data_IF_682111776894
#
_entry.id   IF_682111776894
#
_cell.length_a   1.000
_cell.length_b   1.000
_cell.length_c   1.000
_cell.angle_alpha   90.00
_cell.angle_beta   90.00
_cell.angle_gamma   90.00
#
_symmetry.space_group_name_H-M   'P 1'
#
loop_
_entity.id
_entity.type
_entity.pdbx_description
1 polymer ?
#
# COMPACT_ATOMS: atom_id res chain seq x y z
N UNK A 1 -15.70 -22.30 -67.52
CA UNK A 1 -14.52 -22.69 -68.29
C UNK A 1 -15.52 -22.54 -69.36
N UNK A 2 -14.83 -22.32 -70.66
CA UNK A 2 -13.79 -21.51 -71.19
C UNK A 2 -14.36 -20.39 -70.61
N UNK A 3 -13.87 -19.26 -71.54
CA UNK A 3 -13.22 -18.84 -72.53
C UNK A 3 -12.18 -17.57 -72.21
N UNK A 4 -11.24 -16.88 -73.46
CA UNK A 4 -10.87 -16.01 -73.75
C UNK A 4 -10.42 -15.96 -75.20
N UNK A 5 -10.55 -14.93 -76.54
CA UNK A 5 -9.45 -14.72 -77.03
C UNK A 5 -8.96 -13.06 -77.18
N UNK A 6 -8.70 -12.57 -78.10
CA UNK A 6 -7.86 -11.66 -78.31
C UNK A 6 -7.77 -10.94 -79.35
N UNK A 7 -7.21 -9.72 -80.07
CA UNK A 7 -6.18 -8.73 -79.16
C UNK A 7 -5.42 -7.79 -80.71
N UNK A 8 -5.08 -6.80 -79.96
CA UNK A 8 -3.83 -6.12 -81.17
C UNK A 8 -3.20 -4.68 -80.40
N UNK A 9 -1.92 -4.86 -80.00
CA UNK A 9 -0.63 -4.27 -80.02
C UNK A 9 -0.40 -3.88 -81.56
N UNK A 10 0.36 -3.05 -81.55
CA UNK A 10 1.39 -2.21 -80.93
C UNK A 10 1.63 -0.65 -80.29
N UNK A 11 3.09 0.28 -79.96
CA UNK A 11 4.19 0.00 -80.68
C UNK A 11 5.07 0.63 -79.54
N UNK A 12 6.31 1.25 -79.57
CA UNK A 12 7.10 1.65 -78.58
C UNK A 12 8.36 2.33 -79.65
N UNK A 13 9.11 3.83 -79.49
CA UNK A 13 10.41 3.36 -79.11
C UNK A 13 10.90 4.06 -77.73
N UNK A 14 11.57 3.45 -76.96
CA UNK A 14 13.00 3.66 -76.85
C UNK A 14 13.95 4.93 -77.03
N UNK A 15 15.57 5.16 -76.62
CA UNK A 15 15.91 3.94 -74.97
C UNK A 15 17.30 4.94 -74.65
N UNK A 16 17.10 5.29 -73.43
CA UNK A 16 18.64 4.39 -72.27
C UNK A 16 19.62 5.20 -71.50
N UNK A 17 20.77 5.18 -70.82
CA UNK A 17 20.98 5.82 -69.62
C UNK A 17 22.78 6.12 -69.93
N UNK A 18 23.11 7.17 -69.21
CA UNK A 18 24.29 6.79 -68.04
C UNK A 18 23.65 7.42 -66.77
N UNK A 19 24.43 7.29 -65.92
CA UNK A 19 25.13 6.41 -64.59
C UNK A 19 25.61 6.27 -63.54
N UNK A 20 26.65 5.75 -62.87
CA UNK A 20 26.50 5.41 -61.28
C UNK A 20 28.02 6.41 -60.21
N UNK A 21 28.35 6.39 -59.50
CA UNK A 21 28.85 6.20 -58.61
C UNK A 21 29.22 7.16 -57.25
N UNK A 22 30.02 6.95 -55.91
CA UNK A 22 30.31 8.07 -55.08
C UNK A 22 29.22 7.32 -53.75
N UNK A 23 30.25 6.74 -53.03
CA UNK A 23 30.55 6.09 -51.37
C UNK A 23 29.95 7.45 -49.91
N UNK A 24 30.06 6.98 -49.13
CA UNK A 24 30.37 8.29 -48.03
C UNK A 24 29.33 7.01 -46.86
N UNK A 25 30.02 6.69 -46.13
CA UNK A 25 29.74 6.11 -44.38
C UNK A 25 29.66 7.32 -43.37
N UNK A 26 28.68 7.64 -42.83
CA UNK A 26 28.12 8.57 -41.56
C UNK A 26 28.94 7.93 -39.92
N UNK A 27 30.58 8.10 -40.14
CA UNK A 27 30.63 8.02 -38.64
C UNK A 27 30.35 7.25 -37.64
N UNK A 28 30.58 6.09 -37.27
CA UNK A 28 30.32 5.72 -35.79
C UNK A 28 30.51 7.43 -34.33
N UNK A 29 30.01 7.79 -33.64
CA UNK A 29 30.20 9.04 -32.78
C UNK A 29 30.04 7.90 -31.39
N UNK A 30 30.85 8.06 -30.79
CA UNK A 30 30.80 7.25 -29.43
C UNK A 30 30.13 8.07 -28.50
N UNK A 31 29.72 7.08 -27.88
CA UNK A 31 28.67 7.33 -26.51
C UNK A 31 29.92 7.12 -25.30
N UNK A 32 30.43 7.83 -24.76
CA UNK A 32 31.02 7.89 -23.13
C UNK A 32 29.76 7.22 -22.10
N UNK A 33 30.22 5.32 -21.82
CA UNK A 33 29.46 5.57 -20.80
C UNK A 33 30.19 6.40 -19.55
N UNK A 34 29.06 7.30 -18.44
CA UNK A 34 29.50 7.70 -17.34
C UNK A 34 29.56 6.75 -16.26
N UNK A 35 31.15 6.90 -15.79
CA UNK A 35 31.98 6.53 -15.07
C UNK A 35 31.20 7.27 -13.64
N UNK A 36 30.83 6.48 -12.59
CA UNK A 36 29.95 7.01 -11.16
C UNK A 36 30.63 6.11 -9.89
N UNK A 37 32.13 5.54 -10.13
CA UNK A 37 32.90 5.85 -8.75
C UNK A 37 32.66 6.60 -7.97
N UNK A 38 31.64 6.95 -7.02
CA UNK A 38 31.40 7.95 -6.47
C UNK A 38 31.05 7.55 -4.94
N UNK A 39 31.91 7.24 -3.99
CA UNK A 39 31.39 7.57 -2.89
C UNK A 39 31.14 8.52 -2.09
N UNK A 40 30.03 8.68 -1.29
CA UNK A 40 29.03 9.84 -0.72
C UNK A 40 30.02 9.96 0.83
N UNK A 41 30.66 10.37 1.34
CA UNK A 41 30.86 10.81 2.59
C UNK A 41 29.91 11.51 2.77
N UNK A 42 29.41 12.32 3.71
CA UNK A 42 28.44 13.21 4.50
C UNK A 42 29.46 14.27 5.06
N UNK A 43 29.31 15.45 4.71
CA UNK A 43 29.43 16.89 5.00
C UNK A 43 28.97 17.29 6.38
N UNK A 44 29.34 17.31 7.51
CA UNK A 44 29.28 17.58 8.95
C UNK A 44 29.77 19.31 8.89
N UNK A 45 29.12 20.31 8.51
CA UNK A 45 29.17 21.07 8.80
C UNK A 45 28.10 22.35 9.00
N UNK A 46 28.14 22.86 9.94
CA UNK A 46 27.18 23.25 10.73
C UNK A 46 26.74 24.93 10.92
N UNK A 47 25.43 25.19 10.02
CA UNK A 47 24.90 26.58 10.08
C UNK A 47 23.62 26.89 11.54
N UNK A 48 23.72 27.86 11.74
CA UNK A 48 23.13 28.30 12.62
C UNK A 48 21.65 28.66 12.85
N UNK A 49 20.94 28.45 13.70
CA UNK A 49 19.59 29.18 14.54
C UNK A 49 19.43 30.58 14.45
N UNK A 50 18.61 30.88 13.55
CA UNK A 50 18.06 32.83 13.69
C UNK A 50 16.73 32.43 15.19
N UNK A 51 17.37 33.44 15.95
CA UNK A 51 16.23 33.53 16.97
C UNK A 51 14.82 34.05 16.49
N UNK A 52 13.74 33.00 17.47
CA UNK A 52 12.13 33.54 17.55
C UNK A 52 12.08 34.41 18.17
N UNK A 53 12.04 35.64 17.71
CA UNK A 53 10.91 37.20 18.61
C UNK A 53 9.73 36.76 18.05
N UNK A 54 9.20 36.44 19.62
CA UNK A 54 7.64 36.62 19.16
C UNK A 54 6.74 37.62 19.37
N UNK A 55 5.62 37.62 18.76
CA UNK A 55 4.15 38.03 18.68
C UNK A 55 3.21 37.52 19.25
N UNK A 56 2.29 38.45 20.14
CA UNK A 56 1.32 38.20 21.05
C UNK A 56 -0.18 37.86 20.35
N UNK A 57 -0.80 37.16 21.12
CA UNK A 57 -2.16 36.82 20.66
C UNK A 57 -3.11 36.92 22.03
N UNK A 58 -4.42 37.85 22.20
CA UNK A 58 -4.68 37.44 23.59
C UNK A 58 -5.59 36.91 24.10
N UNK A 59 -5.88 37.04 25.60
CA UNK A 59 -7.10 37.21 26.48
C UNK A 59 -8.37 36.84 25.93
N UNK A 60 -9.74 37.03 26.32
CA UNK A 60 -10.00 35.89 27.40
C UNK A 60 -11.42 35.87 27.00
N UNK A 61 -12.72 35.33 27.82
CA UNK A 61 -12.00 33.63 28.77
C UNK A 61 -13.06 32.98 28.51
N UNK A 62 -12.42 32.12 29.53
CA UNK A 62 -12.50 31.93 30.99
C UNK A 62 -13.51 31.42 31.76
N UNK A 63 -13.06 30.23 32.73
CA UNK A 63 -14.28 29.25 33.39
C UNK A 63 -13.39 28.70 34.47
N UNK A 64 -13.83 28.58 35.73
CA UNK A 64 -12.70 28.47 36.83
C UNK A 64 -12.78 27.26 37.78
N UNK A 65 -11.99 26.52 37.51
CA UNK A 65 -12.73 24.29 38.67
C UNK A 65 -11.44 25.12 39.79
N UNK A 66 -11.89 24.92 41.12
CA UNK A 66 -11.14 25.30 42.95
C UNK A 66 -10.47 24.58 42.79
N UNK A 67 -9.37 24.53 43.45
CA UNK A 67 -7.83 23.84 44.11
C UNK A 67 -9.21 23.12 45.61
N UNK A 68 -8.41 21.66 45.43
CA UNK A 68 -8.90 21.13 46.28
C UNK A 68 -7.86 19.97 47.15
N UNK A 69 -7.09 20.58 47.66
CA UNK A 69 -5.96 20.31 48.63
C UNK A 69 -6.45 18.96 49.58
N UNK A 70 -6.36 17.59 49.59
CA UNK A 70 -7.28 16.95 50.54
C UNK A 70 -6.17 15.61 50.95
N UNK A 71 -5.21 15.77 51.50
CA UNK A 71 -4.64 14.98 52.42
C UNK A 71 -5.21 13.29 52.47
N UNK A 72 -4.01 12.36 51.94
CA UNK A 72 -3.65 11.26 52.40
C UNK A 72 -3.43 10.61 53.57
N UNK A 73 -4.68 9.73 54.32
CA UNK A 73 -4.68 8.79 55.85
C UNK A 73 -3.62 7.98 55.90
N UNK A 74 -2.81 7.80 56.73
CA UNK A 74 -1.06 6.71 56.56
C UNK A 74 -1.94 5.03 56.29
N UNK A 75 -1.29 4.43 55.60
CA UNK A 75 -1.75 2.90 55.55
C UNK A 75 -1.33 2.18 57.06
N UNK A 76 -2.22 1.41 57.79
CA UNK A 76 -2.16 0.45 58.43
C UNK A 76 -2.15 -0.71 58.19
N UNK A 77 -0.85 -1.64 58.37
CA UNK A 77 -0.65 -2.91 58.27
C UNK A 77 -1.44 -4.30 58.61
N UNK A 78 -2.18 -5.32 57.99
CA UNK A 78 -2.59 -6.58 57.69
C UNK A 78 -3.68 -6.39 59.11
N UNK A 79 -4.72 -7.37 58.44
CA UNK A 79 -5.47 -8.55 57.97
C UNK A 79 -6.04 -9.11 57.16
N UNK A 80 -5.83 -10.28 57.07
CA UNK A 80 -5.91 -11.41 56.16
C UNK A 80 -7.62 -11.76 56.18
N UNK A 81 -8.50 -12.15 55.01
CA UNK A 81 -9.52 -12.72 55.09
C UNK A 81 -9.29 -13.51 54.50
N UNK A 82 -9.74 -15.17 54.82
CA UNK A 82 -10.04 -15.91 53.91
C UNK A 82 -10.69 -16.21 52.83
N UNK A 83 -10.37 -17.39 51.65
CA UNK A 83 -11.02 -17.58 50.52
C UNK A 83 -12.80 -17.71 50.51
N UNK A 84 -13.24 -16.64 49.93
CA UNK A 84 -14.90 -16.86 49.30
C UNK A 84 -14.44 -17.17 48.09
N UNK A 85 -15.79 -17.80 47.18
CA UNK A 85 -15.45 -18.36 45.99
C UNK A 85 -15.51 -17.23 45.08
N UNK A 86 -14.01 -17.10 44.36
CA UNK A 86 -14.24 -15.94 43.47
C UNK A 86 -15.49 -15.03 42.19
N UNK A 87 -16.23 -14.51 43.23
CA UNK A 87 -17.11 -13.64 42.55
C UNK A 87 -16.15 -12.33 42.00
N UNK A 88 -15.95 -12.41 40.80
CA UNK A 88 -14.80 -11.21 39.95
C UNK A 88 -15.29 -9.99 40.79
N UNK A 89 -14.46 -9.12 40.73
CA UNK A 89 -15.27 -7.59 41.11
C UNK A 89 -15.63 -7.24 39.84
N UNK A 90 -17.02 -6.48 39.67
CA UNK A 90 -17.31 -5.36 38.57
C UNK A 90 -16.15 -4.78 37.92
N UNK A 91 -15.94 -5.65 36.80
CA UNK A 91 -14.65 -5.10 35.84
C UNK A 91 -15.16 -3.19 35.89
N UNK A 92 -13.87 -2.11 36.40
CA UNK A 92 -14.71 -0.78 36.31
C UNK A 92 -15.17 -0.51 34.24
N UNK A 93 -16.08 0.58 35.04
CA UNK A 93 -16.77 0.89 33.61
C UNK A 93 -15.05 0.89 32.39
N UNK A 94 -14.16 2.04 32.79
CA UNK A 94 -13.24 1.58 32.12
C UNK A 94 -12.56 1.03 30.90
N UNK A 95 -12.78 -0.61 31.83
CA UNK A 95 -12.38 -2.42 31.12
C UNK A 95 -13.06 -2.10 30.44
N UNK A 96 -14.70 -2.56 30.80
CA UNK A 96 -15.27 -2.66 29.42
C UNK A 96 -15.66 -2.10 28.48
N UNK A 97 -15.17 -0.17 28.50
CA UNK A 97 -15.49 0.05 27.61
C UNK A 97 -14.28 -0.29 26.44
N UNK A 98 -12.67 -0.63 27.22
CA UNK A 98 -11.98 -1.23 26.36
C UNK A 98 -12.02 -2.37 25.77
N UNK A 99 -12.44 -3.39 26.42
CA UNK A 99 -12.60 -4.57 26.32
C UNK A 99 -13.77 -4.79 24.85
N UNK A 100 -15.04 -3.59 24.74
CA UNK A 100 -15.46 -3.75 23.92
C UNK A 100 -14.80 -2.98 22.67
N UNK A 101 -13.79 -2.04 22.76
CA UNK A 101 -13.35 -1.66 21.48
C UNK A 101 -12.18 -2.37 21.30
N UNK A 102 -11.48 -2.88 22.03
CA UNK A 102 -10.16 -3.97 21.87
C UNK A 102 -11.10 -5.09 20.79
N UNK A 103 -12.54 -5.51 21.12
CA UNK A 103 -13.25 -6.87 20.36
C UNK A 103 -13.51 -6.49 19.01
N UNK A 104 -13.05 -4.82 18.55
CA UNK A 104 -13.25 -4.29 17.34
C UNK A 104 -12.58 -4.04 16.87
N UNK A 105 -10.97 -4.23 17.71
CA UNK A 105 -10.03 -2.63 16.83
C UNK A 105 -9.39 -3.23 15.69
N UNK A 106 -9.30 -5.07 15.27
CA UNK A 106 -8.98 -5.05 14.44
C UNK A 106 -9.76 -4.54 12.82
N UNK A 107 -11.15 -5.20 13.19
CA UNK A 107 -11.83 -5.12 12.45
C UNK A 107 -12.00 -3.13 11.80
N UNK A 108 -11.71 -2.63 12.87
CA UNK A 108 -11.72 -0.79 12.72
C UNK A 108 -10.51 -0.61 11.93
N UNK A 109 -9.52 -1.32 12.36
CA UNK A 109 -8.47 -0.73 11.55
C UNK A 109 -8.19 -1.65 10.22
N UNK A 110 -8.64 -2.48 9.54
CA UNK A 110 -8.70 -3.44 8.35
C UNK A 110 -9.86 -2.02 7.47
N UNK A 111 -11.10 -1.74 8.04
CA UNK A 111 -11.23 -0.71 7.28
C UNK A 111 -10.31 0.46 6.57
N UNK A 112 -9.67 1.27 8.12
CA UNK A 112 -9.21 2.08 7.66
C UNK A 112 -7.72 1.82 6.65
N UNK A 113 -7.27 0.50 7.16
CA UNK A 113 -6.45 0.69 5.70
C UNK A 113 -6.91 0.10 4.64
N UNK A 114 -7.88 -0.16 4.12
CA UNK A 114 -8.61 -0.15 2.83
C UNK A 114 -9.22 0.85 2.43
N UNK A 115 -9.20 1.67 3.31
CA UNK A 115 -9.76 3.67 3.23
C UNK A 115 -8.44 4.21 2.38
N UNK A 116 -7.76 4.30 3.90
CA UNK A 116 -6.27 5.12 3.42
C UNK A 116 -5.35 4.66 2.09
N UNK A 117 -4.87 3.23 2.56
CA UNK A 117 -3.62 2.68 1.52
C UNK A 117 -2.03 2.26 2.39
N UNK A 118 -2.49 3.44 3.88
CA UNK A 118 -1.33 3.50 4.20
C UNK A 118 -1.72 2.71 5.65
N UNK A 119 -0.23 2.28 6.47
CA UNK A 119 -0.29 1.60 7.71
C UNK A 119 -0.37 2.82 8.87
N UNK A 120 0.40 3.60 8.48
CA UNK A 120 0.28 4.75 9.62
C UNK A 120 -0.72 5.78 9.63
N UNK A 121 -1.46 6.18 8.74
CA UNK A 121 -2.67 6.34 8.36
C UNK A 121 -3.93 5.64 9.28
N UNK A 122 -3.51 4.96 8.97
CA UNK A 122 -4.72 3.69 9.77
C UNK A 122 -4.06 3.65 11.38
N UNK A 123 -3.39 3.52 12.16
CA UNK A 123 -2.70 3.44 13.27
C UNK A 123 -3.57 4.46 13.77
N UNK A 124 -2.84 6.03 13.19
CA UNK A 124 -3.28 6.83 13.76
C UNK A 124 -4.94 7.40 13.70
N UNK A 125 -5.91 6.62 13.00
CA UNK A 125 -7.29 6.92 12.60
C UNK A 125 -7.95 6.25 13.70
N UNK A 126 -7.05 4.73 13.82
CA UNK A 126 -7.88 4.35 15.24
C UNK A 126 -7.54 4.12 16.40
N UNK A 127 -6.27 5.08 16.83
CA UNK A 127 -6.12 5.79 17.86
C UNK A 127 -6.76 7.06 17.92
N UNK A 128 -7.04 8.14 17.04
CA UNK A 128 -8.43 8.44 17.33
C UNK A 128 -9.45 8.22 16.83
N UNK A 129 -9.71 7.18 17.16
CA UNK A 129 -11.38 6.80 17.21
C UNK A 129 -11.12 6.15 18.44
N UNK A 130 -10.05 5.40 19.12
CA UNK A 130 -10.09 5.35 20.81
C UNK A 130 -10.17 6.15 21.67
N UNK A 131 -9.97 7.60 21.00
CA UNK A 131 -9.21 8.31 22.31
C UNK A 131 -11.12 8.96 22.02
N UNK A 132 -11.59 9.24 20.79
CA UNK A 132 -13.23 9.44 21.03
C UNK A 132 -13.82 8.78 21.92
N UNK A 133 -13.52 7.53 21.50
CA UNK A 133 -14.60 6.53 22.21
C UNK A 133 -14.57 6.29 23.64
N UNK A 134 -13.52 6.81 24.29
CA UNK A 134 -12.46 6.58 25.46
C UNK A 134 -13.24 8.07 26.50
N UNK A 135 -13.76 9.13 25.13
CA UNK A 135 -13.93 10.87 25.98
C UNK A 135 -15.47 11.15 26.25
N UNK A 136 -16.80 9.64 25.77
CA UNK A 136 -18.03 9.71 25.80
C UNK A 136 -17.99 9.51 27.93
N UNK A 137 -19.27 10.40 27.95
CA UNK A 137 -19.95 10.04 29.08
C UNK A 137 -20.26 8.40 28.96
N UNK A 138 -20.36 7.72 30.55
CA UNK A 138 -21.04 6.72 30.43
C UNK A 138 -22.66 6.61 29.89
N UNK A 139 -23.53 7.50 30.29
CA UNK A 139 -24.33 8.18 29.73
C UNK A 139 -24.76 7.90 27.80
N UNK A 140 -23.73 8.42 27.66
CA UNK A 140 -23.83 8.11 26.28
C UNK A 140 -23.26 6.99 25.77
N UNK A 141 -22.38 6.06 26.46
CA UNK A 141 -22.00 5.14 26.14
C UNK A 141 -23.23 3.96 26.46
N UNK A 142 -24.10 3.84 27.22
CA UNK A 142 -25.49 3.07 27.20
C UNK A 142 -26.47 3.93 26.39
N UNK A 143 -26.94 5.28 25.71
CA UNK A 143 -27.24 5.11 24.58
C UNK A 143 -26.94 4.69 23.91
N UNK A 144 -26.10 3.85 22.96
CA UNK A 144 -25.69 3.69 21.78
C UNK A 144 -26.14 2.18 21.62
N UNK A 145 -27.36 1.73 21.47
CA UNK A 145 -27.69 0.36 21.31
C UNK A 145 -26.48 -0.52 20.55
N UNK A 146 -25.89 0.21 19.01
CA UNK A 146 -24.98 -0.97 18.18
C UNK A 146 -23.52 -0.15 18.76
N UNK A 147 -22.62 -0.10 19.20
CA UNK A 147 -21.10 -0.16 19.06
C UNK A 147 -20.74 -0.19 18.03
N UNK A 148 -21.11 -1.78 17.67
CA UNK A 148 -19.64 -2.02 16.15
C UNK A 148 -20.56 -0.72 15.08
N UNK A 149 -21.48 -0.75 15.03
CA UNK A 149 -22.03 0.66 14.10
C UNK A 149 -21.14 2.01 14.32
N UNK A 150 -21.75 2.13 15.25
CA UNK A 150 -21.27 3.62 15.83
C UNK A 150 -19.51 3.69 15.93
N UNK A 151 -18.43 3.03 15.79
CA UNK A 151 -17.14 2.65 16.00
C UNK A 151 -17.12 2.47 14.34
N UNK A 152 -17.81 2.09 13.64
CA UNK A 152 -17.39 2.16 12.30
C UNK A 152 -17.91 3.32 11.50
N UNK A 153 -18.78 4.01 11.98
CA UNK A 153 -19.22 5.35 11.53
C UNK A 153 -18.11 6.16 11.53
N UNK A 154 -17.59 6.43 12.86
CA UNK A 154 -16.19 7.39 13.49
C UNK A 154 -14.87 6.96 12.94
N UNK A 155 -14.78 5.50 12.53
CA UNK A 155 -13.64 5.23 12.04
C UNK A 155 -13.87 5.86 10.44
N UNK A 156 -14.31 5.63 10.00
CA UNK A 156 -15.17 5.84 8.47
C UNK A 156 -14.97 7.54 8.17
N UNK A 157 -15.22 7.99 8.70
CA UNK A 157 -15.51 10.15 9.04
C UNK A 157 -13.98 10.24 9.09
N UNK A 158 -13.18 9.65 9.64
CA UNK A 158 -11.89 10.31 9.84
C UNK A 158 -11.30 10.07 8.82
N UNK A 159 -11.23 8.37 8.05
CA UNK A 159 -10.65 7.81 6.82
C UNK A 159 -11.18 9.07 5.51
N UNK A 160 -11.82 9.51 5.37
CA UNK A 160 -12.92 9.87 4.61
C UNK A 160 -12.27 11.44 4.51
N UNK A 161 -11.98 11.94 5.48
CA UNK A 161 -11.71 13.17 5.93
C UNK A 161 -10.04 13.12 5.29
N UNK A 162 -9.48 12.40 6.33
CA UNK A 162 -8.29 12.16 5.69
C UNK A 162 -7.71 11.95 4.26
N UNK A 163 -8.37 11.00 3.35
CA UNK A 163 -8.20 11.06 2.27
C UNK A 163 -8.65 11.96 0.99
N UNK A 164 -9.12 13.16 1.58
CA UNK A 164 -9.26 14.91 1.11
C UNK A 164 -8.05 15.13 1.08
N UNK A 165 -7.46 15.46 2.16
CA UNK A 165 -5.94 16.01 2.21
C UNK A 165 -4.50 15.40 1.78
N UNK A 166 -4.67 13.92 2.09
CA UNK A 166 -3.86 12.88 1.18
C UNK A 166 -4.20 13.04 -0.17
N UNK A 167 -4.93 13.25 -1.04
CA UNK A 167 -5.12 13.38 -2.41
C UNK A 167 -4.06 14.45 -2.85
N UNK A 168 -3.84 15.54 -2.13
CA UNK A 168 -3.36 16.98 -2.22
C UNK A 168 -1.98 16.46 -1.71
N UNK A 169 -2.00 15.95 -0.60
CA UNK A 169 -0.30 15.47 -0.78
C UNK A 169 0.71 14.34 -1.92
N UNK A 170 -0.10 13.77 -2.48
CA UNK A 170 0.20 12.69 -3.52
C UNK A 170 0.39 13.87 -4.90
N UNK A 171 0.00 15.12 -5.21
CA UNK A 171 0.55 15.73 -6.63
C UNK A 171 1.55 15.93 -6.17
N UNK A 172 2.56 16.19 -5.41
CA UNK A 172 3.40 16.48 -5.26
C UNK A 172 4.58 14.89 -5.39
N UNK A 173 4.20 14.06 -5.75
CA UNK A 173 4.55 12.72 -4.96
C UNK A 173 6.22 12.32 -6.06
N UNK A 174 7.25 11.87 -6.02
CA UNK A 174 8.11 11.56 -6.92
C UNK A 174 8.27 10.05 -7.54
N UNK A 175 7.40 9.76 -8.08
CA UNK A 175 7.18 8.46 -8.90
C UNK A 175 6.21 7.46 -8.65
N UNK A 176 5.91 6.96 -9.20
CA UNK A 176 4.41 5.78 -8.78
C UNK A 176 4.36 5.45 -7.35
N UNK A 177 2.99 5.84 -6.67
CA UNK A 177 2.59 5.57 -5.48
C UNK A 177 1.98 4.21 -4.97
N UNK A 178 2.66 3.45 -4.24
CA UNK A 178 1.73 2.52 -3.89
C UNK A 178 1.50 2.69 -2.48
N UNK A 179 0.41 1.24 -2.44
CA UNK A 179 -0.04 1.14 -0.66
C UNK A 179 0.67 0.34 -0.52
N UNK A 180 1.31 1.40 1.16
CA UNK A 180 2.14 0.20 2.20
C UNK A 180 1.99 -1.03 2.79
N UNK A 181 2.34 -2.13 2.16
CA UNK A 181 2.56 -3.55 2.48
C UNK A 181 2.44 -3.65 4.16
N UNK A 182 1.20 -4.73 4.03
CA UNK A 182 1.46 -5.36 5.65
C UNK A 182 2.21 -6.52 5.07
N UNK A 183 2.93 -7.29 5.85
CA UNK A 183 3.93 -8.38 6.07
C UNK A 183 3.26 -9.13 7.14
N UNK A 184 2.89 -10.52 7.23
CA UNK A 184 2.83 -11.39 7.99
C UNK A 184 3.43 -12.73 7.59
N UNK A 185 4.23 -13.24 8.83
CA UNK A 185 4.73 -14.56 9.26
C UNK A 185 3.32 -15.76 8.35
N UNK A 186 4.15 -16.48 7.89
CA UNK A 186 3.14 -17.51 7.16
C UNK A 186 2.76 -18.09 7.79
N UNK A 187 1.72 -18.31 8.68
CA UNK A 187 0.92 -18.95 9.94
C UNK A 187 -0.86 -18.95 9.69
N UNK A 188 -1.52 -19.98 10.06
CA UNK A 188 -2.73 -19.86 9.94
C UNK A 188 -3.51 -19.10 10.13
N UNK A 189 -2.97 -18.55 11.49
CA UNK A 189 -3.91 -17.53 12.23
C UNK A 189 -4.10 -16.28 12.22
N UNK A 190 -3.03 -15.55 11.33
CA UNK A 190 -3.00 -14.29 11.09
C UNK A 190 -3.91 -13.86 10.19
N UNK A 191 -3.89 -15.03 9.10
CA UNK A 191 -4.64 -15.11 7.88
C UNK A 191 -6.04 -14.73 7.92
N UNK A 192 -7.05 -15.15 9.42
CA UNK A 192 -8.15 -14.98 9.68
C UNK A 192 -8.90 -13.22 9.94
N UNK A 193 -7.61 -12.18 9.64
CA UNK A 193 -8.02 -11.22 10.06
C UNK A 193 -7.88 -10.48 8.93
N UNK A 194 -6.86 -10.45 7.94
CA UNK A 194 -6.90 -10.42 6.73
C UNK A 194 -8.10 -11.02 5.62
N UNK A 195 -8.85 -10.63 5.71
CA UNK A 195 -10.10 -11.15 5.17
C UNK A 195 -9.41 -11.38 3.41
N UNK A 196 -9.53 -12.45 2.54
CA UNK A 196 -8.85 -12.71 1.19
C UNK A 196 -9.02 -12.22 0.21
N UNK A 197 -10.08 -11.19 0.84
CA UNK A 197 -10.25 -10.52 -0.73
C UNK A 197 -9.25 -9.04 -1.09
N UNK A 198 -8.26 -9.02 -0.59
CA UNK A 198 -7.86 -7.88 -0.64
C UNK A 198 -6.03 -7.47 -0.96
N UNK A 199 -5.72 -8.28 -1.89
CA UNK A 199 -4.34 -8.01 -1.77
C UNK A 199 -3.82 -6.63 -2.69
N UNK A 200 -2.22 -6.79 -2.67
CA UNK A 200 -1.89 -5.41 -2.90
C UNK A 200 -2.50 -4.47 -4.11
N UNK A 201 -2.79 -5.35 -5.68
CA UNK A 201 -3.36 -5.06 -6.85
C UNK A 201 -5.08 -3.93 -6.45
N UNK A 202 -5.50 -4.76 -5.76
CA UNK A 202 -6.98 -4.09 -5.35
C UNK A 202 -6.73 -3.06 -4.56
N UNK A 203 -5.67 -2.83 -3.83
CA UNK A 203 -5.50 -1.50 -3.20
C UNK A 203 -4.94 -0.43 -4.10
N UNK A 204 -4.26 -1.00 -4.94
CA UNK A 204 -3.53 0.28 -5.98
C UNK A 204 -4.58 0.51 -6.88
N UNK A 205 -5.84 -0.57 -7.29
CA UNK A 205 -7.62 0.14 -7.99
C UNK A 205 -8.00 1.10 -7.12
N UNK A 206 -7.81 0.63 -6.02
CA UNK A 206 -8.82 1.66 -4.87
C UNK A 206 -8.15 3.06 -4.80
N UNK A 207 -6.94 3.24 -4.71
CA UNK A 207 -6.18 4.66 -5.25
C UNK A 207 -6.58 5.57 -6.03
N UNK A 208 -7.67 5.04 -7.43
CA UNK A 208 -7.89 5.63 -8.40
C UNK A 208 -9.20 5.99 -8.54
N UNK A 209 -9.80 5.53 -7.50
CA UNK A 209 -11.17 6.01 -6.86
C UNK A 209 -11.16 7.65 -6.78
N UNK A 210 -12.24 8.36 -6.15
CA UNK A 210 -12.42 9.45 -5.71
C UNK A 210 -12.91 8.72 -4.26
N UNK A 211 -12.57 9.96 -3.10
CA UNK A 211 -12.81 9.09 -1.68
C UNK A 211 -13.79 8.69 -1.70
N UNK A 212 -14.88 9.42 -1.94
CA UNK A 212 -16.70 8.96 -2.01
C UNK A 212 -16.96 8.14 -2.99
N UNK A 213 -15.80 7.22 -3.41
CA UNK A 213 -15.96 6.06 -4.18
C UNK A 213 -15.56 5.25 -3.60
N UNK A 214 -14.29 5.42 -2.54
CA UNK A 214 -13.65 4.65 -2.07
C UNK A 214 -14.09 3.88 -0.89
N UNK A 215 -14.63 5.23 -0.09
CA UNK A 215 -14.98 5.39 1.50
C UNK A 215 -16.50 3.67 0.78
N UNK A 216 -17.67 4.41 -0.17
CA UNK A 216 -18.77 3.75 -0.52
C UNK A 216 -18.16 2.06 -0.53
N UNK A 217 -17.73 1.67 -1.57
CA UNK A 217 -17.41 0.67 -1.94
C UNK A 217 -16.64 -0.04 -0.84
N UNK A 218 -15.57 0.36 -0.04
CA UNK A 218 -14.85 -0.30 0.66
C UNK A 218 -15.90 -0.51 1.99
N UNK A 219 -16.80 0.55 2.34
CA UNK A 219 -17.79 -0.20 3.52
C UNK A 219 -18.47 -0.93 2.81
N UNK A 220 -19.52 -1.01 1.40
CA UNK A 220 -20.95 -1.84 1.43
C UNK A 220 -19.98 -3.13 0.66
N UNK A 221 -19.52 -3.14 -0.17
CA UNK A 221 -18.62 -4.30 -0.91
C UNK A 221 -17.69 -4.88 0.16
N UNK A 222 -17.03 -4.39 0.59
CA UNK A 222 -16.17 -5.55 1.77
C UNK A 222 -16.76 -5.53 3.43
N UNK A 223 -17.43 -4.60 3.92
CA UNK A 223 -17.36 -4.55 5.08
C UNK A 223 -19.18 -4.70 5.62
N UNK A 224 -19.78 -5.15 4.34
CA UNK A 224 -21.07 -5.20 4.48
C UNK A 224 -21.88 -4.19 4.92
N UNK A 225 -21.48 -2.99 5.28
CA UNK A 225 -22.23 -1.78 5.82
C UNK A 225 -23.52 -1.25 5.34
N UNK A 226 -24.46 -1.10 5.65
CA UNK A 226 -25.86 -0.51 4.81
C UNK A 226 -25.47 1.03 4.36
N UNK A 227 -26.57 0.84 3.28
CA UNK A 227 -25.93 2.38 2.76
C UNK A 227 -26.87 3.45 3.03
N UNK A 228 -27.52 3.28 4.65
CA UNK A 228 -27.64 4.68 5.06
C UNK A 228 -26.62 5.01 5.88
N UNK A 229 -25.87 4.12 6.96
CA UNK A 229 -25.08 4.08 7.62
C UNK A 229 -23.71 4.93 6.98
N UNK A 230 -23.41 4.69 5.08
CA UNK A 230 -22.29 5.11 4.82
C UNK A 230 -22.33 6.69 4.35
N UNK A 231 -23.97 6.90 4.12
CA UNK A 231 -24.64 8.19 3.84
C UNK A 231 -24.55 8.84 4.53
N UNK A 232 -24.48 8.70 5.96
CA UNK A 232 -24.06 9.27 6.83
C UNK A 232 -22.22 10.00 7.27
N UNK A 233 -21.83 9.00 6.78
CA UNK A 233 -20.25 8.87 6.49
C UNK A 233 -20.13 9.75 5.77
N UNK A 234 -20.18 9.50 4.16
CA UNK A 234 -19.88 10.83 3.09
C UNK A 234 -20.24 12.17 2.97
N UNK A 235 -21.62 12.15 4.30
CA UNK A 235 -22.71 13.04 3.56
C UNK A 235 -23.32 13.26 2.39
N UNK A 236 -23.78 12.46 2.13
CA UNK A 236 -24.76 12.34 0.94
C UNK A 236 -26.24 11.78 1.12
N UNK A 237 -27.19 12.09 0.03
CA UNK A 237 -28.14 10.43 0.48
C UNK A 237 -28.17 9.69 0.31
N UNK A 238 -28.92 8.51 0.04
CA UNK A 238 -28.41 6.95 0.19
C UNK A 238 -28.57 6.69 -0.90
N UNK A 239 -29.17 7.07 -1.88
CA UNK A 239 -28.94 6.54 -3.53
C UNK A 239 -27.72 7.77 -4.08
N UNK A 240 -27.09 8.69 -3.76
CA UNK A 240 -25.88 9.05 -4.06
C UNK A 240 -24.75 8.04 -3.67
N UNK A 241 -25.28 7.41 -2.55
CA UNK A 241 -23.78 6.49 -2.20
C UNK A 241 -24.38 4.78 -3.16
N UNK A 242 -25.42 4.70 -3.20
CA UNK A 242 -25.42 3.82 -4.04
C UNK A 242 -24.68 3.87 -5.39
N UNK A 243 -24.66 4.82 -6.09
CA UNK A 243 -24.36 5.77 -6.96
C UNK A 243 -22.60 5.33 -7.49
N UNK A 244 -22.27 5.83 -6.62
CA UNK A 244 -21.13 5.57 -6.08
C UNK A 244 -20.58 4.58 -5.57
N UNK A 245 -21.00 3.78 -5.13
CA UNK A 245 -20.09 1.98 -4.89
C UNK A 245 -20.16 1.44 -6.11
N UNK A 246 -21.99 1.63 -7.05
CA UNK A 246 -21.97 1.05 -8.77
C UNK A 246 -20.76 1.87 -9.41
N UNK A 247 -20.47 2.98 -9.32
CA UNK A 247 -19.48 3.25 -10.51
C UNK A 247 -17.37 2.35 -10.05
N UNK A 248 -17.52 2.51 -8.55
CA UNK A 248 -16.24 1.85 -7.91
C UNK A 248 -16.23 0.45 -8.72
N UNK A 249 -17.34 0.01 -8.30
CA UNK A 249 -17.64 -1.49 -8.67
C UNK A 249 -17.13 -1.39 -10.43
N UNK A 250 -17.57 -0.63 -11.06
CA UNK A 250 -17.08 -0.68 -12.44
C UNK A 250 -15.74 -0.28 -13.20
N UNK A 251 -15.34 0.39 -11.85
CA UNK A 251 -13.73 0.76 -11.85
C UNK A 251 -13.00 0.09 -11.36
N UNK A 252 -12.99 -1.12 -10.86
CA UNK A 252 -12.77 -2.09 -10.09
C UNK A 252 -12.50 -2.89 -11.00
N UNK A 253 -13.86 -3.19 -11.43
CA UNK A 253 -14.29 -4.98 -12.48
C UNK A 253 -13.15 -4.21 -13.87
N UNK A 254 -13.13 -3.13 -14.04
CA UNK A 254 -12.52 -2.45 -15.35
C UNK A 254 -10.83 -2.56 -15.49
N UNK A 255 -10.24 -2.10 -14.31
CA UNK A 255 -8.75 -2.38 -13.67
C UNK A 255 -8.06 -3.29 -12.60
N UNK A 256 -9.11 -4.36 -12.03
CA UNK A 256 -8.41 -5.15 -11.12
C UNK A 256 -7.76 -6.37 -11.53
N UNK A 257 -6.36 -6.49 -11.49
CA UNK A 257 -5.75 -7.46 -12.08
C UNK A 257 -6.47 -8.49 -12.17
N UNK A 258 -6.22 -9.77 -13.34
CA UNK A 258 -6.43 -11.43 -13.35
C UNK A 258 -5.39 -11.64 -12.08
N UNK A 259 -6.86 -12.79 -11.15
CA UNK A 259 -5.71 -13.43 -10.53
C UNK A 259 -6.28 -14.59 -10.45
N UNK A 260 -5.05 -15.53 -10.60
CA UNK A 260 -5.67 -16.94 -9.78
C UNK A 260 -5.79 -17.15 -8.61
N UNK A 261 -7.07 -17.95 -8.22
CA UNK A 261 -7.58 -17.95 -6.81
C UNK A 261 -6.67 -19.51 -6.32
N UNK A 262 -6.05 -19.98 -7.06
CA UNK A 262 -5.06 -21.07 -6.34
C UNK A 262 -4.16 -20.94 -6.24
N UNK A 263 -3.77 -21.11 -4.37
CA UNK A 263 -2.72 -20.51 -3.80
C UNK A 263 -1.40 -21.10 -3.67
N UNK A 264 -1.07 -22.53 -4.39
CA UNK A 264 -0.51 -22.66 -4.67
C UNK A 264 0.33 -22.86 -6.53
N UNK A 265 -0.30 -21.79 -6.88
CA UNK A 265 -0.06 -20.99 -8.14
C UNK A 265 1.08 -20.17 -7.92
N UNK A 266 0.41 -19.08 -7.06
CA UNK A 266 1.06 -17.96 -6.35
C UNK A 266 2.09 -18.30 -6.25
N UNK A 267 2.38 -19.52 -5.00
CA UNK A 267 3.57 -19.78 -4.50
C UNK A 267 4.16 -20.04 -5.50
N UNK A 268 4.05 -20.85 -5.79
CA UNK A 268 4.93 -21.46 -7.28
C UNK A 268 5.71 -20.55 -8.10
N UNK A 269 5.31 -19.40 -8.56
CA UNK A 269 5.41 -18.16 -9.50
C UNK A 269 6.51 -17.41 -8.83
N UNK A 270 6.29 -17.34 -7.34
CA UNK A 270 7.15 -16.33 -6.55
C UNK A 270 8.59 -16.90 -6.07
N UNK A 271 8.25 -18.58 -5.82
CA UNK A 271 9.23 -19.19 -5.81
C UNK A 271 10.68 -19.32 -6.76
N UNK A 272 9.57 -19.64 -8.28
CA UNK A 272 10.49 -19.30 -9.34
C UNK A 272 10.91 -17.82 -9.47
N UNK A 273 10.28 -17.41 -9.12
CA UNK A 273 11.01 -15.99 -9.48
C UNK A 273 11.91 -15.54 -8.67
N UNK A 274 11.89 -15.44 -7.28
CA UNK A 274 12.92 -15.96 -6.07
C UNK A 274 13.88 -16.45 -6.60
N UNK A 275 14.19 -17.74 -7.02
CA UNK A 275 15.23 -18.63 -7.66
C UNK A 275 15.70 -17.99 -8.86
N UNK A 276 15.19 -17.05 -9.81
CA UNK A 276 15.84 -16.82 -11.21
C UNK A 276 16.46 -15.23 -10.97
N UNK A 277 16.22 -14.81 -9.64
CA UNK A 277 17.12 -13.41 -9.14
C UNK A 277 18.23 -13.35 -8.23
N UNK A 278 18.07 -14.89 -7.66
CA UNK A 278 19.50 -15.02 -7.02
C UNK A 278 20.53 -15.88 -7.42
N UNK A 279 19.65 -16.57 -8.53
CA UNK A 279 20.76 -17.26 -9.33
C UNK A 279 21.20 -16.27 -10.97
N UNK A 280 20.51 -15.17 -10.78
CA UNK A 280 20.80 -14.42 -12.23
C UNK A 280 20.00 -14.91 -13.41
N UNK A 281 19.23 -15.73 -13.56
CA UNK A 281 19.17 -16.63 -14.91
C UNK A 281 18.00 -15.97 -15.30
N UNK A 282 18.18 -15.25 -16.07
CA UNK A 282 17.52 -14.33 -17.19
C UNK A 282 16.03 -15.31 -18.09
N UNK A 283 16.60 -16.19 -18.27
CA UNK A 283 15.39 -17.00 -19.01
C UNK A 283 14.40 -17.61 -18.32
N UNK A 284 14.88 -18.20 -16.89
CA UNK A 284 13.84 -18.58 -15.67
C UNK A 284 12.80 -17.38 -15.77
N UNK A 285 13.56 -15.62 -15.36
CA UNK A 285 12.54 -14.84 -15.55
C UNK A 285 11.40 -14.76 -16.98
N UNK A 286 12.38 -15.07 -17.96
CA UNK A 286 11.37 -14.94 -19.29
C UNK A 286 10.00 -16.22 -18.93
N UNK A 287 10.52 -17.34 -18.10
CA UNK A 287 9.47 -18.49 -18.38
C UNK A 287 8.47 -17.82 -17.08
N UNK A 288 9.03 -17.58 -16.02
CA UNK A 288 7.88 -17.29 -15.08
C UNK A 288 6.59 -15.66 -15.40
N UNK A 289 7.79 -14.30 -16.02
CA UNK A 289 6.60 -13.17 -16.31
C UNK A 289 5.66 -13.90 -17.80
N UNK A 290 4.34 -12.81 -17.13
CA UNK A 290 3.76 -12.52 -18.32
C UNK A 290 4.32 -12.03 -19.13
N UNK A 291 3.84 -12.08 -21.05
CA UNK A 291 4.10 -11.61 -22.03
C UNK A 291 4.30 -9.50 -21.65
N UNK A 292 2.76 -9.32 -21.20
CA UNK A 292 2.22 -8.21 -20.85
C UNK A 292 2.93 -7.29 -19.38
N UNK A 293 3.83 -8.25 -18.70
CA UNK A 293 3.95 -8.09 -17.28
C UNK A 293 4.45 -6.46 -17.28
N UNK A 294 3.65 -6.17 -15.71
CA UNK A 294 4.21 -4.57 -15.50
C UNK A 294 4.82 -4.94 -14.33
N UNK A 295 6.32 -3.87 -13.91
CA UNK A 295 7.00 -3.47 -12.86
C UNK A 295 6.40 -2.44 -12.28
N UNK A 296 5.95 -1.67 -11.19
CA UNK A 296 5.74 -0.59 -10.66
C UNK A 296 7.25 -0.65 -9.16
N UNK A 297 7.88 0.29 -9.22
CA UNK A 297 8.37 1.18 -8.04
C UNK A 297 8.48 2.44 -7.32
N UNK A 298 7.58 2.00 -5.87
CA UNK A 298 7.60 3.24 -4.90
C UNK A 298 8.94 3.24 -4.06
N UNK A 299 9.66 4.25 -4.43
CA UNK A 299 10.89 5.01 -3.39
C UNK A 299 10.58 6.02 -2.80
N UNK A 300 9.79 6.63 -2.77
CA UNK A 300 9.35 7.85 -2.30
C UNK A 300 10.32 8.89 -3.17
N UNK A 301 11.11 8.76 -4.31
CA UNK A 301 12.28 9.57 -4.62
C UNK A 301 13.58 9.21 -3.53
N UNK A 302 13.56 8.42 -3.01
CA UNK A 302 14.96 8.34 -1.49
C UNK A 302 15.50 7.07 -2.46
N UNK A 303 15.36 7.01 -3.25
CA UNK A 303 16.55 5.67 -4.24
C UNK A 303 16.09 5.87 -5.46
N UNK A 304 17.05 5.24 -6.55
CA UNK A 304 17.04 5.02 -7.94
C UNK A 304 16.13 4.27 -8.60
N UNK A 305 14.78 4.48 -8.79
CA UNK A 305 14.14 3.38 -9.36
C UNK A 305 13.34 3.44 -10.49
N UNK A 306 12.60 2.74 -11.26
CA UNK A 306 11.84 3.24 -12.34
C UNK A 306 10.87 4.43 -12.08
N UNK A 307 10.76 6.01 -12.28
CA UNK A 307 10.12 6.25 -12.13
C UNK A 307 8.13 6.40 -12.93
N UNK A 308 8.60 5.80 -13.62
CA UNK A 308 7.55 5.26 -14.80
C UNK A 308 7.34 3.37 -14.80
N UNK A 309 6.06 2.95 -14.77
CA UNK A 309 5.72 1.42 -14.73
C UNK A 309 6.55 0.98 -16.14
N UNK A 310 7.43 -0.25 -15.62
CA UNK A 310 8.36 -0.50 -16.84
C UNK A 310 7.10 -1.84 -16.92
N UNK A 311 7.21 -1.92 -18.81
CA UNK A 311 6.26 -2.54 -19.35
C UNK A 311 6.43 -3.60 -20.21
N UNK A 312 6.37 -5.37 -20.48
CA UNK A 312 6.71 -5.89 -21.42
C UNK A 312 7.80 -6.48 -20.70
N UNK A 313 7.67 -8.20 -20.88
CA UNK A 313 8.09 -9.10 -20.20
C UNK A 313 9.39 -8.85 -20.55
N UNK A 314 10.09 -8.77 -21.01
CA UNK A 314 11.96 -8.61 -22.05
C UNK A 314 12.66 -7.20 -21.18
N UNK A 315 11.28 -5.99 -20.58
CA UNK A 315 11.86 -4.94 -19.82
C UNK A 315 11.64 -5.17 -18.57
N UNK A 316 10.49 -5.72 -17.67
CA UNK A 316 10.94 -6.42 -16.65
C UNK A 316 11.56 -7.36 -16.15
N UNK A 317 12.27 -8.40 -17.10
CA UNK A 317 13.06 -9.16 -16.65
C UNK A 317 14.38 -8.41 -16.52
N UNK A 318 14.76 -8.34 -17.35
CA UNK A 318 16.06 -7.31 -17.51
C UNK A 318 16.16 -6.31 -16.52
N UNK A 319 14.83 -4.93 -15.88
CA UNK A 319 14.84 -4.72 -14.90
C UNK A 319 14.87 -5.34 -13.35
N UNK A 320 14.42 -6.32 -13.52
CA UNK A 320 14.77 -7.05 -12.43
C UNK A 320 16.35 -7.68 -12.01
N UNK A 321 16.64 -8.30 -13.34
CA UNK A 321 18.21 -8.53 -13.14
C UNK A 321 19.64 -7.85 -13.01
N UNK A 322 19.11 -6.23 -12.93
CA UNK A 322 19.58 -4.77 -12.99
C UNK A 322 19.73 -4.67 -11.90
N UNK A 323 18.30 -4.91 -10.90
CA UNK A 323 18.29 -4.13 -9.78
C UNK A 323 18.76 -5.48 -8.58
N UNK A 324 18.97 -6.64 -9.09
CA UNK A 324 19.27 -8.00 -8.07
C UNK A 324 21.12 -8.26 -8.67
N UNK A 325 21.53 -7.38 -9.18
CA UNK A 325 22.87 -7.99 -9.84
C UNK A 325 23.87 -7.84 -8.40
N UNK A 326 24.03 -7.05 -7.45
CA UNK A 326 24.31 -6.73 -6.33
C UNK A 326 24.24 -7.13 -5.07
N UNK A 327 22.97 -8.33 -5.46
CA UNK A 327 22.18 -9.21 -4.29
C UNK A 327 23.82 -10.41 -3.92
N UNK A 328 24.19 -10.63 -2.85
CA UNK A 328 24.71 -11.45 -2.24
C UNK A 328 24.06 -12.14 -0.76
N UNK A 329 23.84 -13.59 -0.98
CA UNK A 329 22.81 -14.48 -0.04
C UNK A 329 23.84 -14.61 1.14
N UNK A 330 24.75 -14.09 1.33
CA UNK A 330 26.01 -14.14 2.86
C UNK A 330 25.66 -12.87 3.06
N UNK A 331 25.30 -11.59 2.34
CA UNK A 331 25.29 -10.31 3.04
C UNK A 331 23.71 -10.02 3.49
N UNK A 332 23.00 -10.49 2.47
CA UNK A 332 21.42 -10.03 2.38
C UNK A 332 20.64 -11.16 2.38
N UNK A 333 19.59 -10.17 3.12
CA UNK A 333 18.39 -11.76 3.26
C UNK A 333 17.39 -11.52 2.21
N UNK A 334 16.82 -12.78 2.11
CA UNK A 334 15.66 -12.77 0.92
C UNK A 334 14.82 -13.96 1.39
N UNK A 335 13.41 -13.20 1.91
CA UNK A 335 12.56 -14.59 2.38
C UNK A 335 11.23 -14.25 1.24
N UNK A 336 10.51 -15.69 1.63
CA UNK A 336 8.89 -15.56 0.92
C UNK A 336 8.27 -14.88 2.44
N UNK A 337 7.48 -14.20 2.35
CA UNK A 337 6.53 -13.64 3.52
C UNK A 337 4.99 -13.46 2.90
N UNK A 338 3.91 -13.36 3.58
CA UNK A 338 2.48 -13.46 2.97
C UNK A 338 2.88 -11.19 3.51
N UNK A 339 2.61 -11.20 2.38
CA UNK A 339 2.82 -9.59 1.79
C UNK A 339 0.87 -9.53 1.31
N UNK A 340 0.05 -8.98 2.31
CA UNK A 340 -1.33 -8.62 1.75
C UNK A 340 -1.98 -9.70 1.59
N UNK A 341 -1.62 -10.65 2.26
CA UNK A 341 -2.77 -11.88 2.45
C UNK A 341 -1.91 -12.63 1.07
N UNK A 342 -1.36 -12.45 0.64
CA UNK A 342 -0.65 -13.33 -0.87
C UNK A 342 0.93 -13.48 -0.57
N UNK A 343 1.48 -14.67 -1.07
CA UNK A 343 2.90 -14.81 -0.50
C UNK A 343 3.76 -13.76 -2.11
N UNK A 344 4.53 -13.24 -0.87
CA UNK A 344 5.40 -12.00 -1.32
C UNK A 344 7.48 -12.15 -1.09
N UNK A 345 7.47 -11.40 -1.56
CA UNK A 345 8.83 -11.32 -1.36
C UNK A 345 9.16 -10.04 -0.18
N UNK A 346 10.49 -10.15 0.64
CA UNK A 346 10.82 -9.43 1.47
C UNK A 346 12.80 -9.67 1.63
N UNK A 347 13.44 -8.13 1.26
CA UNK A 347 14.71 -8.47 1.10
C UNK A 347 14.81 -7.29 2.05
N UNK A 348 16.32 -7.17 3.02
CA UNK A 348 16.98 -6.94 3.73
C UNK A 348 18.48 -7.48 3.55
N UNK A 349 19.06 -5.72 3.52
CA UNK A 349 20.61 -6.01 3.73
C UNK A 349 20.97 -5.04 5.01
N UNK A 350 21.36 -5.74 6.37
CA UNK A 350 21.41 -5.21 7.60
C UNK A 350 22.89 -4.42 7.74
N UNK A 351 23.70 -4.30 6.23
CA UNK A 351 24.82 -3.51 6.99
C UNK A 351 24.28 -2.34 6.50
N UNK A 352 23.89 -2.10 5.34
CA UNK A 352 23.03 -0.64 4.36
C UNK A 352 21.83 -0.40 5.62
N UNK A 353 21.44 -1.03 6.08
CA UNK A 353 19.63 -0.95 6.59
C UNK A 353 18.55 -0.55 5.39
N UNK A 354 18.89 -1.42 3.74
CA UNK A 354 17.81 -1.11 2.79
C UNK A 354 17.46 -2.50 3.45
N UNK A 355 15.57 -1.75 2.45
CA UNK A 355 14.88 -2.84 2.75
C UNK A 355 13.84 -2.75 1.56
N UNK A 356 13.28 -3.81 1.36
CA UNK A 356 12.44 -3.74 0.44
C UNK A 356 11.41 -4.98 0.26
N UNK A 357 10.11 -4.32 -0.36
CA UNK A 357 9.10 -5.73 0.01
C UNK A 357 8.53 -5.33 -1.63
N UNK A 358 8.08 -7.09 -2.16
CA UNK A 358 7.22 -7.32 -3.46
C UNK A 358 6.22 -8.06 -3.31
N UNK A 359 5.20 -7.38 -3.80
CA UNK A 359 3.73 -7.84 -4.20
C UNK A 359 4.13 -8.29 -5.06
N UNK A 360 3.17 -9.50 -5.31
CA UNK A 360 3.19 -10.08 -6.84
C UNK A 360 1.39 -10.18 -7.18
N UNK A 361 0.98 -10.44 -8.34
CA UNK A 361 -0.17 -10.73 -9.09
C UNK A 361 -0.01 -11.63 -9.68
N UNK A 362 -0.04 -12.83 -9.77
CA UNK A 362 -0.17 -14.19 -10.78
C UNK A 362 -1.38 -14.15 -11.11
N UNK A 363 -1.49 -15.22 -12.59
CA UNK A 363 -2.77 -15.48 -13.25
C UNK A 363 -2.41 -16.42 -13.58
N UNK A 364 -2.90 -17.62 -14.30
CA UNK A 364 -2.71 -18.71 -14.75
C UNK A 364 -1.12 -19.86 -14.74
N UNK A 365 -0.60 -19.13 -13.45
CA UNK A 365 1.05 -19.32 -12.93
C UNK A 365 2.34 -18.46 -13.41
N UNK A 366 1.35 -17.47 -13.92
CA UNK A 366 2.72 -16.23 -14.92
C UNK A 366 2.48 -14.79 -13.39
N UNK A 367 3.50 -14.14 -12.96
CA UNK A 367 3.68 -13.14 -12.60
C UNK A 367 3.28 -11.92 -14.02
N UNK A 368 2.28 -11.11 -13.97
CA UNK A 368 1.15 -10.10 -14.20
C UNK A 368 1.49 -9.11 -14.01
N UNK A 369 2.22 -8.44 -12.71
CA UNK A 369 2.07 -7.22 -12.00
C UNK A 369 2.95 -7.54 -10.69
N UNK A 370 4.36 -6.94 -10.67
CA UNK A 370 4.98 -6.69 -9.48
C UNK A 370 5.03 -5.23 -8.79
N UNK A 371 4.77 -4.97 -7.57
CA UNK A 371 4.40 -4.04 -7.25
C UNK A 371 5.95 -3.92 -5.94
N UNK A 372 6.80 -2.92 -6.36
CA UNK A 372 7.81 -3.11 -5.59
C UNK A 372 8.23 -1.73 -4.65
N UNK A 373 7.97 -1.97 -3.43
CA UNK A 373 8.05 -0.86 -2.69
C UNK A 373 9.61 -1.47 -1.91
N UNK A 374 10.17 0.24 -1.60
CA UNK A 374 11.57 0.34 -1.12
C UNK A 374 11.69 1.27 -0.30
N UNK A 375 10.09 2.20 -0.41
CA UNK A 375 10.37 3.73 0.64
C UNK A 375 10.13 3.59 1.83
N UNK A 376 11.34 4.10 2.45
CA UNK A 376 11.84 3.62 4.00
C UNK A 376 10.91 4.35 4.76
N UNK A 377 10.02 5.05 4.40
CA UNK A 377 9.04 6.11 4.81
C UNK A 377 7.88 5.31 5.23
N UNK A 378 7.64 4.45 3.90
CA UNK A 378 6.67 3.35 3.94
C UNK A 378 6.87 1.72 4.90
N UNK A 379 7.79 2.13 5.29
CA UNK A 379 8.73 0.20 5.56
C UNK A 379 8.69 0.41 6.60
N UNK A 380 8.52 1.61 7.54
CA UNK A 380 9.17 2.02 9.23
C UNK A 380 8.38 0.42 10.19
N UNK A 381 7.01 0.55 9.52
CA UNK A 381 6.50 -0.66 10.87
C UNK A 381 7.00 -1.83 10.52
N UNK A 382 7.70 -2.02 9.41
CA UNK A 382 8.37 -3.47 9.74
C UNK A 382 9.66 -3.65 10.21
N UNK A 383 10.39 -2.69 11.01
CA UNK A 383 11.42 -2.58 11.19
C UNK A 383 12.03 -3.68 12.08
N UNK A 384 11.22 -4.69 12.76
CA UNK A 384 11.00 -5.96 13.32
C UNK A 384 10.81 -7.09 12.40
N UNK A 385 10.51 -6.88 11.48
CA UNK A 385 10.49 -8.26 10.82
C UNK A 385 11.88 -8.15 9.51
N UNK A 386 12.61 -7.45 9.31
CA UNK A 386 13.16 -6.61 8.17
C UNK A 386 14.90 -6.77 9.04
N UNK A 387 15.32 -7.06 9.93
CA UNK A 387 16.23 -7.28 10.88
C UNK A 387 16.41 -8.80 11.48
#
# INVERSE_FOLDING_TARGET
>A
MPARPADRRPATPAEHPPAASGDQEPATSGAHAPDISGAYEPDASGERSPDAAGEQSPDAPGQRWPDARGEQPPATPGERWPDAPGEQPPTAPGDQRTGLFQRYRSRLWGIAYRITGSVADSDDVVQETWLRWQALTDAEVEGIEHPRAYLTTVVSRICYDQLGSARARRESYVGPWLPEPVVTEAGPEDRVTLDESVGTALLTVLERLTPAERTAFVLHDVFAVPFPEIAEVVGRTQDSVRQLASRARKRVRAEAPRRSLAPGEHRRAVEAFLAAVTEGDFDALLEVLDPDAVWISDSGGRFTTARLPVRGREKVARYAHRITRGYDPVAMDARIRDVNGAPGLVFSDPASGLAAVIGFTVHEGRITEIDFMMNPDKLRHLTTLLR
#
